data_IF_684889524749
#
_entry.id   IF_684889524749
#
_cell.length_a   1.000
_cell.length_b   1.000
_cell.length_c   1.000
_cell.angle_alpha   90.00
_cell.angle_beta   90.00
_cell.angle_gamma   90.00
#
_symmetry.space_group_name_H-M   'P 1'
#
loop_
_entity.id
_entity.type
_entity.pdbx_description
1 polymer ?
#
# COMPACT_ATOMS: atom_id res chain seq x y z
N UNK A 1 52.30 -33.70 48.78
CA UNK A 1 52.61 -33.15 47.80
C UNK A 1 53.16 -33.56 46.12
N UNK A 2 52.34 -32.87 45.43
CA UNK A 2 51.65 -32.05 44.72
C UNK A 2 51.77 -32.21 43.25
N UNK A 3 50.76 -31.82 42.45
CA UNK A 3 50.52 -30.99 41.62
C UNK A 3 50.78 -31.88 39.52
N UNK A 4 49.84 -32.83 39.43
CA UNK A 4 49.46 -31.82 38.10
C UNK A 4 50.21 -31.63 36.64
N UNK A 5 49.82 -32.91 35.37
CA UNK A 5 49.34 -32.28 34.61
C UNK A 5 49.43 -33.44 33.33
N UNK A 6 48.24 -33.38 33.32
CA UNK A 6 48.24 -34.47 31.75
C UNK A 6 47.24 -33.50 30.73
N UNK A 7 48.27 -33.66 30.16
CA UNK A 7 48.27 -33.58 28.03
C UNK A 7 48.83 -33.75 27.29
N UNK A 8 48.56 -35.38 26.51
CA UNK A 8 48.32 -35.11 25.56
C UNK A 8 47.64 -36.56 24.33
N UNK A 9 46.85 -36.29 23.68
CA UNK A 9 46.27 -37.14 22.58
C UNK A 9 47.53 -38.61 22.04
N UNK A 10 46.45 -39.24 21.60
CA UNK A 10 46.79 -39.88 20.24
C UNK A 10 45.46 -41.12 20.54
N UNK A 11 44.31 -41.29 19.79
CA UNK A 11 44.12 -42.24 19.29
C UNK A 11 42.87 -41.89 17.90
N UNK A 12 43.84 -41.64 16.86
CA UNK A 12 43.14 -41.96 15.20
C UNK A 12 42.90 -43.55 14.97
N UNK A 13 41.72 -43.46 14.65
CA UNK A 13 41.31 -44.59 13.77
C UNK A 13 40.02 -44.14 13.26
N UNK A 14 40.24 -44.45 11.54
CA UNK A 14 39.08 -44.01 10.85
C UNK A 14 37.70 -44.22 10.51
N UNK A 15 36.78 -43.62 10.10
CA UNK A 15 35.97 -43.19 9.94
C UNK A 15 35.43 -43.12 8.23
N UNK A 16 35.72 -42.98 7.36
CA UNK A 16 35.27 -42.88 5.97
C UNK A 16 33.99 -42.97 5.65
N UNK A 17 33.24 -41.48 5.56
CA UNK A 17 32.09 -41.56 5.05
C UNK A 17 31.85 -40.08 4.49
N UNK A 18 31.87 -39.34 3.49
CA UNK A 18 31.73 -38.47 2.62
C UNK A 18 30.54 -39.12 1.83
N UNK A 19 28.93 -39.02 1.61
CA UNK A 19 28.99 -37.59 0.85
C UNK A 19 28.34 -36.22 0.76
N UNK A 20 28.59 -35.47 0.76
CA UNK A 20 27.50 -33.83 -0.10
C UNK A 20 26.48 -34.24 0.52
N UNK A 21 26.44 -32.86 0.97
CA UNK A 21 24.55 -32.30 1.56
C UNK A 21 24.83 -30.77 1.68
N UNK A 22 25.30 -29.86 0.62
CA UNK A 22 25.12 -28.67 0.53
C UNK A 22 23.80 -28.90 0.55
N UNK A 23 23.01 -28.26 1.07
CA UNK A 23 21.75 -28.05 1.13
C UNK A 23 21.34 -26.85 1.13
N UNK A 24 21.21 -27.10 -0.49
CA UNK A 24 19.97 -26.74 -1.33
C UNK A 24 18.89 -25.68 -0.37
N UNK A 25 19.09 -24.85 -0.40
CA UNK A 25 17.98 -23.84 0.74
C UNK A 25 17.00 -24.62 -0.44
N UNK A 26 16.18 -24.34 -0.72
CA UNK A 26 15.29 -24.49 -1.45
C UNK A 26 14.35 -23.32 -2.14
N UNK A 27 14.57 -22.85 -3.54
CA UNK A 27 13.25 -22.50 -3.95
C UNK A 27 11.92 -22.34 -3.59
N UNK A 28 11.57 -21.51 -2.45
CA UNK A 28 10.07 -21.49 -2.20
C UNK A 28 9.13 -21.82 -2.68
N UNK A 29 8.49 -23.01 -2.72
CA UNK A 29 7.29 -23.79 -2.97
C UNK A 29 6.17 -23.33 -3.04
N UNK A 30 6.02 -22.21 -3.78
CA UNK A 30 4.31 -21.92 -3.78
C UNK A 30 3.76 -22.34 -4.63
N UNK A 31 2.27 -22.82 -4.43
CA UNK A 31 1.37 -22.88 -4.89
C UNK A 31 1.09 -21.67 -5.72
N UNK A 32 1.21 -21.68 -7.44
CA UNK A 32 1.15 -20.71 -8.11
C UNK A 32 -0.51 -20.36 -8.53
N UNK A 33 -0.79 -21.97 -8.37
CA UNK A 33 -2.99 -21.29 -8.89
C UNK A 33 -3.31 -21.04 -7.94
N UNK A 34 -3.46 -21.81 -6.63
CA UNK A 34 -3.95 -20.86 -5.33
C UNK A 34 -3.38 -19.78 -5.02
N UNK A 35 -2.35 -19.29 -5.03
CA UNK A 35 -1.73 -17.99 -5.23
C UNK A 35 -2.31 -16.79 -6.14
N UNK A 36 -2.72 -17.48 -7.66
CA UNK A 36 -3.37 -16.21 -8.60
C UNK A 36 -4.70 -16.37 -8.25
N UNK A 37 -5.17 -17.87 -7.65
CA UNK A 37 -6.64 -17.12 -6.92
C UNK A 37 -6.93 -16.31 -5.96
N UNK A 38 -5.90 -16.53 -4.95
CA UNK A 38 -6.22 -15.18 -4.17
C UNK A 38 -5.61 -13.57 -4.57
N UNK A 39 -4.95 -13.40 -5.46
CA UNK A 39 -4.81 -11.99 -6.31
C UNK A 39 -6.23 -11.69 -6.78
N UNK A 40 -6.55 -12.62 -7.63
CA UNK A 40 -8.27 -12.23 -8.77
C UNK A 40 -9.22 -12.31 -7.92
N UNK A 41 -9.13 -13.11 -6.77
CA UNK A 41 -10.79 -13.06 -5.96
C UNK A 41 -11.14 -12.08 -5.05
N UNK A 42 -12.68 -12.10 -5.31
CA UNK A 42 -13.19 -10.92 -4.80
C UNK A 42 -13.65 -10.89 -3.27
N UNK A 43 -13.71 -9.88 -2.54
CA UNK A 43 -13.59 -10.06 -1.58
C UNK A 43 -14.69 -10.41 -0.75
N UNK A 44 -16.21 -11.12 -1.19
CA UNK A 44 -16.79 -12.10 -1.01
C UNK A 44 -16.21 -13.47 -0.67
N UNK A 45 -15.47 -13.70 -1.41
CA UNK A 45 -15.10 -15.45 -1.71
C UNK A 45 -13.75 -15.16 -0.60
N UNK A 46 -13.02 -14.21 -0.63
CA UNK A 46 -11.84 -13.83 0.52
C UNK A 46 -12.54 -14.49 1.89
N UNK A 47 -13.62 -13.83 1.93
CA UNK A 47 -14.41 -13.56 3.05
C UNK A 47 -15.18 -15.09 3.48
N UNK A 48 -15.53 -15.66 2.49
CA UNK A 48 -15.98 -17.36 2.56
C UNK A 48 -14.28 -18.34 2.91
N UNK A 49 -13.61 -18.13 2.15
CA UNK A 49 -12.27 -18.57 2.20
C UNK A 49 -12.33 -18.51 4.04
N UNK A 50 -11.74 -17.32 4.28
CA UNK A 50 -11.22 -16.58 5.44
C UNK A 50 -11.86 -17.60 6.77
N UNK A 51 -13.14 -17.88 6.77
CA UNK A 51 -14.27 -18.34 7.18
C UNK A 51 -13.77 -19.74 7.07
N UNK A 52 -13.48 -20.39 6.00
CA UNK A 52 -12.91 -21.70 6.04
C UNK A 52 -12.22 -21.78 6.97
N UNK A 53 -11.20 -21.13 6.75
CA UNK A 53 -9.35 -20.95 7.59
C UNK A 53 -9.58 -20.54 9.39
N UNK A 54 -10.74 -20.41 9.68
CA UNK A 54 -10.99 -19.42 11.26
C UNK A 54 -10.17 -18.25 11.19
N UNK A 55 -10.08 -17.46 10.27
CA UNK A 55 -9.69 -16.43 10.06
C UNK A 55 -10.52 -15.15 10.10
N UNK A 56 -10.62 -14.22 10.53
CA UNK A 56 -11.34 -12.90 11.42
C UNK A 56 -11.32 -12.57 9.83
N UNK A 57 -12.87 -12.44 9.77
CA UNK A 57 -13.17 -11.90 8.44
C UNK A 57 -12.74 -9.91 8.25
N UNK A 58 -12.65 -9.31 9.27
CA UNK A 58 -11.97 -8.12 9.39
C UNK A 58 -11.05 -7.76 8.50
N UNK A 59 -11.05 -6.48 7.84
CA UNK A 59 -10.15 -5.43 6.95
C UNK A 59 -10.71 -5.55 5.63
N UNK A 60 -9.60 -4.67 4.78
CA UNK A 60 -9.94 -4.59 3.77
C UNK A 60 -9.42 -5.93 2.72
N UNK A 61 -9.81 -5.88 1.71
CA UNK A 61 -9.34 -6.78 0.25
C UNK A 61 -8.26 -7.43 0.59
N UNK A 62 -7.02 -6.45 0.81
CA UNK A 62 -5.90 -6.48 0.89
C UNK A 62 -5.06 -7.57 2.49
N UNK A 63 -5.96 -6.81 3.25
CA UNK A 63 -5.26 -7.03 4.88
C UNK A 63 -6.30 -9.11 4.32
N UNK A 64 -7.08 -9.00 4.27
CA UNK A 64 -7.46 -10.47 3.85
C UNK A 64 -6.51 -11.54 3.17
N UNK A 65 -6.32 -10.62 1.82
CA UNK A 65 -5.41 -11.12 0.95
C UNK A 65 -4.07 -11.57 1.94
N UNK A 66 -3.17 -11.00 2.49
CA UNK A 66 -2.53 -10.78 3.24
C UNK A 66 -2.47 -12.02 4.77
N UNK A 67 -3.50 -11.72 5.13
CA UNK A 67 -3.96 -12.96 5.95
C UNK A 67 -3.76 -14.77 5.04
N UNK A 68 -4.71 -14.54 4.45
CA UNK A 68 -4.99 -16.14 3.33
C UNK A 68 -4.02 -16.49 2.92
N UNK A 69 -2.89 -15.32 2.66
CA UNK A 69 -1.46 -16.14 2.20
C UNK A 69 -0.55 -16.61 2.64
N UNK A 70 -0.45 -15.89 3.81
CA UNK A 70 0.21 -16.21 5.37
C UNK A 70 -0.51 -17.33 6.07
N UNK A 71 -1.45 -17.93 5.61
CA UNK A 71 -1.77 -19.31 6.60
C UNK A 71 -2.17 -20.43 5.59
N UNK A 72 -2.44 -20.25 3.74
CA UNK A 72 -2.39 -21.04 2.80
C UNK A 72 -1.39 -21.15 2.26
N UNK A 73 -0.89 -20.36 1.60
CA UNK A 73 0.55 -20.44 0.97
C UNK A 73 1.89 -20.15 1.82
N UNK A 74 1.89 -19.62 2.64
CA UNK A 74 2.95 -19.50 3.71
C UNK A 74 3.21 -19.72 4.87
N UNK A 75 2.46 -21.36 5.27
CA UNK A 75 2.28 -21.99 6.65
C UNK A 75 3.29 -22.32 7.16
N UNK A 76 4.47 -22.48 7.15
CA UNK A 76 5.68 -23.14 7.72
C UNK A 76 6.67 -22.16 7.87
N UNK A 77 6.26 -20.81 7.39
CA UNK A 77 6.92 -19.59 7.30
C UNK A 77 6.92 -18.65 8.73
N UNK A 78 7.67 -18.11 9.89
CA UNK A 78 7.56 -17.61 10.81
C UNK A 78 8.04 -15.91 10.03
N UNK A 79 6.53 -15.24 10.65
CA UNK A 79 6.34 -14.07 9.68
C UNK A 79 5.84 -13.41 11.40
N UNK A 80 6.24 -13.80 12.54
CA UNK A 80 6.63 -12.99 13.28
C UNK A 80 7.52 -11.92 13.19
N UNK A 81 7.64 -10.80 14.32
CA UNK A 81 8.44 -10.12 14.01
C UNK A 81 9.85 -10.38 14.75
N UNK A 82 9.92 -11.68 15.20
CA UNK A 82 11.13 -12.30 15.27
C UNK A 82 11.22 -12.69 14.46
N UNK A 83 10.80 -13.54 13.62
CA UNK A 83 10.89 -14.42 12.17
C UNK A 83 11.24 -13.38 11.37
N UNK A 84 10.93 -12.10 10.99
CA UNK A 84 10.82 -11.33 10.11
C UNK A 84 12.86 -10.57 10.41
N UNK A 85 13.16 -10.56 11.48
CA UNK A 85 14.09 -10.25 11.94
C UNK A 85 15.07 -10.99 11.68
N UNK A 86 14.95 -12.32 11.63
CA UNK A 86 15.94 -13.38 11.34
C UNK A 86 16.03 -13.86 9.74
N UNK A 87 15.30 -13.56 9.38
CA UNK A 87 14.48 -13.62 8.28
C UNK A 87 16.28 -13.29 6.92
N UNK A 88 16.96 -14.03 6.10
CA UNK A 88 17.85 -13.33 5.26
C UNK A 88 17.37 -12.57 4.35
N UNK A 89 17.95 -11.31 4.06
CA UNK A 89 17.74 -10.72 2.49
C UNK A 89 16.96 -10.92 1.31
N UNK A 90 17.17 -12.33 0.70
CA UNK A 90 17.12 -12.81 -0.41
C UNK A 90 15.83 -13.34 -0.32
N UNK A 91 15.42 -14.22 1.03
CA UNK A 91 13.69 -14.99 1.40
C UNK A 91 12.92 -13.52 1.83
N UNK A 92 13.29 -12.44 2.27
CA UNK A 92 12.47 -11.69 2.55
C UNK A 92 12.35 -10.78 0.96
N UNK A 93 13.04 -11.00 0.02
CA UNK A 93 12.43 -10.63 -0.92
C UNK A 93 11.51 -11.64 -1.90
N UNK A 94 11.85 -12.84 -1.59
CA UNK A 94 11.27 -13.69 -2.14
C UNK A 94 9.37 -13.91 -1.84
N UNK A 95 9.20 -13.62 -0.13
CA UNK A 95 8.21 -13.61 0.36
C UNK A 95 7.41 -12.27 0.02
N UNK A 96 8.02 -11.32 -0.15
CA UNK A 96 7.44 -9.85 -0.78
C UNK A 96 6.86 -10.18 -2.17
N UNK A 97 7.72 -11.00 -2.96
CA UNK A 97 7.05 -11.41 -4.31
C UNK A 97 5.92 -11.89 -4.05
N UNK A 98 6.14 -12.66 -3.23
CA UNK A 98 4.48 -13.94 -3.07
C UNK A 98 3.13 -13.13 -2.05
N UNK A 99 3.73 -12.21 -1.50
CA UNK A 99 2.90 -11.47 -1.13
C UNK A 99 2.22 -10.08 -2.00
N UNK A 100 2.96 -9.64 -3.45
CA UNK A 100 2.73 -9.26 -4.72
C UNK A 100 3.38 -7.99 -4.76
N UNK A 101 3.99 -7.52 -3.34
CA UNK A 101 4.49 -6.06 -3.22
C UNK A 101 6.04 -6.01 -3.48
N UNK A 102 6.26 -4.47 -3.41
CA UNK A 102 7.44 -4.63 -4.38
C UNK A 102 8.94 -5.08 -3.03
N UNK A 103 9.66 -6.16 -4.04
CA UNK A 103 10.23 -7.13 -3.41
C UNK A 103 12.32 -6.22 -3.43
N UNK A 104 12.09 -5.12 -4.22
CA UNK A 104 13.68 -4.57 -4.23
C UNK A 104 14.40 -3.75 -3.04
N UNK A 105 15.30 -3.20 -2.94
CA UNK A 105 15.12 -1.97 -1.67
C UNK A 105 16.60 -2.71 -0.60
N UNK A 106 17.13 -2.27 -0.03
CA UNK A 106 18.14 -2.62 1.28
C UNK A 106 17.60 -3.64 1.99
N UNK A 107 18.17 -4.38 2.96
CA UNK A 107 17.23 -5.13 3.69
C UNK A 107 16.52 -5.15 4.93
N UNK A 108 16.94 -4.14 5.21
CA UNK A 108 16.07 -3.06 6.51
C UNK A 108 14.86 -2.35 5.72
N UNK A 109 14.59 -1.83 4.86
CA UNK A 109 13.37 -1.53 3.91
C UNK A 109 12.53 -2.56 3.31
N UNK A 110 13.34 -4.39 3.15
CA UNK A 110 12.37 -5.14 2.92
C UNK A 110 11.57 -5.72 4.41
N UNK A 111 12.31 -5.18 4.95
CA UNK A 111 11.66 -5.63 6.32
C UNK A 111 11.13 -5.13 7.27
N UNK A 112 10.83 -3.61 7.09
CA UNK A 112 9.82 -2.66 7.33
C UNK A 112 9.08 -2.98 6.21
N UNK A 113 9.23 -2.88 5.12
CA UNK A 113 7.54 -3.17 4.10
C UNK A 113 6.64 -4.38 4.32
N UNK A 114 7.56 -5.33 5.03
CA UNK A 114 6.89 -6.79 5.27
C UNK A 114 6.15 -6.90 5.93
N UNK A 115 6.85 -5.96 6.99
CA UNK A 115 6.31 -5.96 8.69
C UNK A 115 4.92 -4.86 8.37
N UNK A 116 5.01 -3.88 7.67
CA UNK A 116 3.84 -3.41 7.56
C UNK A 116 2.87 -3.65 6.45
N UNK A 117 2.88 -4.41 5.86
CA UNK A 117 2.34 -5.28 4.82
C UNK A 117 0.94 -6.04 5.74
N UNK A 118 1.86 -6.91 6.73
CA UNK A 118 1.34 -7.84 7.76
C UNK A 118 0.63 -7.06 8.55
N UNK A 119 0.41 -6.61 9.37
CA UNK A 119 0.55 -5.38 10.45
C UNK A 119 -0.62 -4.22 10.42
N UNK A 120 -0.49 -3.95 9.47
CA UNK A 120 -0.94 -2.35 9.14
C UNK A 120 -1.81 -3.17 7.45
N UNK A 121 -2.75 -1.64 7.43
CA UNK A 121 -3.96 -1.74 6.92
C UNK A 121 -3.03 -0.31 5.76
N UNK A 122 -2.75 -0.07 4.39
CA UNK A 122 -3.06 0.80 4.03
C UNK A 122 -3.25 2.58 3.57
N UNK A 123 -4.74 1.99 4.04
CA UNK A 123 -5.46 3.03 4.16
C UNK A 123 -6.16 3.81 5.27
N UNK A 124 -5.08 2.98 6.87
CA UNK A 124 -5.51 3.30 7.72
C UNK A 124 -4.48 4.02 8.50
N UNK A 125 -3.23 3.45 8.12
CA UNK A 125 -1.72 3.72 8.97
C UNK A 125 -1.24 5.25 7.89
N UNK A 126 -1.98 6.20 7.89
CA UNK A 126 -1.52 7.72 7.61
C UNK A 126 -1.11 8.35 8.15
N UNK A 127 -0.20 9.37 7.50
CA UNK A 127 0.17 10.38 8.30
C UNK A 127 -0.62 11.32 9.22
N UNK A 128 -1.84 11.49 8.77
CA UNK A 128 -2.91 12.13 9.89
C UNK A 128 -3.02 11.51 10.94
N UNK A 129 -3.19 10.10 10.93
CA UNK A 129 -3.60 9.05 11.75
C UNK A 129 -2.08 9.21 12.81
N UNK A 130 -1.10 8.94 12.34
CA UNK A 130 0.36 9.24 13.57
C UNK A 130 -0.01 10.78 14.47
N UNK A 131 -0.56 11.61 13.64
CA UNK A 131 -0.75 12.94 14.34
C UNK A 131 -1.62 12.60 15.34
N UNK A 132 -2.42 11.69 15.64
CA UNK A 132 -3.61 11.13 16.38
C UNK A 132 -3.35 10.16 17.92
N UNK A 133 -1.72 9.40 17.29
CA UNK A 133 -1.10 8.55 17.99
C UNK A 133 -0.45 8.64 18.97
N UNK A 134 -0.53 7.92 20.55
CA UNK A 134 -0.35 8.25 21.25
C UNK A 134 1.83 8.20 21.07
N UNK A 135 2.45 8.30 22.75
CA UNK A 135 3.72 8.76 22.01
C UNK A 135 4.56 6.79 22.20
N UNK A 136 3.77 6.34 23.26
CA UNK A 136 3.79 4.43 23.71
C UNK A 136 3.87 4.13 22.34
N UNK A 137 2.63 4.60 21.25
CA UNK A 137 2.51 3.64 20.48
C UNK A 137 3.59 4.24 18.93
N UNK A 138 3.75 5.37 18.92
CA UNK A 138 4.59 5.86 18.23
C UNK A 138 6.49 5.02 18.40
N UNK A 139 6.57 5.00 20.07
CA UNK A 139 7.78 4.19 19.91
C UNK A 139 7.43 2.62 19.68
N UNK A 140 6.48 2.07 20.10
CA UNK A 140 6.46 0.64 19.67
C UNK A 140 6.38 0.49 17.97
N UNK A 141 5.69 1.41 17.69
CA UNK A 141 6.07 1.89 15.67
C UNK A 141 7.69 1.69 15.51
N UNK A 142 8.14 2.67 15.93
CA UNK A 142 9.46 2.66 16.00
C UNK A 142 10.26 1.78 16.07
N UNK A 143 9.85 0.79 17.69
CA UNK A 143 11.19 -0.58 17.48
C UNK A 143 10.89 -1.18 16.41
N UNK A 144 9.34 -1.92 15.79
CA UNK A 144 8.93 -2.32 15.23
C UNK A 144 10.01 -2.35 13.88
N UNK A 145 9.83 -1.02 13.49
CA UNK A 145 10.44 -0.25 12.09
C UNK A 145 11.39 0.12 12.39
N UNK A 146 13.16 -0.34 13.04
CA UNK A 146 14.21 -0.50 13.40
C UNK A 146 14.62 0.90 13.46
N UNK A 147 13.65 1.95 14.09
CA UNK A 147 13.66 3.39 13.78
C UNK A 147 14.45 3.71 15.20
N UNK A 148 15.37 4.80 15.00
CA UNK A 148 15.93 5.31 16.43
C UNK A 148 14.28 5.80 17.93
N UNK A 149 14.82 5.22 19.12
CA UNK A 149 13.37 5.17 20.13
C UNK A 149 13.92 6.40 20.93
N UNK A 150 14.79 7.12 20.78
CA UNK A 150 14.97 8.98 21.08
C UNK A 150 14.38 9.73 20.08
N UNK A 151 13.98 10.45 21.42
CA UNK A 151 13.19 12.12 21.08
C UNK A 151 11.96 12.05 21.66
N UNK A 152 11.41 13.25 21.67
CA UNK A 152 9.83 13.89 21.65
C UNK A 152 8.92 12.84 20.71
N UNK A 153 7.34 13.22 21.17
CA UNK A 153 6.04 12.47 20.44
C UNK A 153 6.72 12.71 18.93
N UNK A 154 6.76 14.12 18.30
CA UNK A 154 6.73 14.77 17.44
C UNK A 154 8.22 14.01 16.48
N UNK A 155 9.50 13.96 17.08
CA UNK A 155 10.77 12.98 16.81
C UNK A 155 10.18 12.05 16.29
N UNK A 156 9.58 11.23 17.16
CA UNK A 156 8.85 9.68 16.46
C UNK A 156 8.40 9.68 15.76
N UNK A 157 6.94 10.49 15.56
CA UNK A 157 6.15 10.64 14.44
C UNK A 157 7.13 11.10 13.13
N UNK A 158 8.02 11.99 13.26
CA UNK A 158 8.42 12.30 11.96
C UNK A 158 9.23 11.27 11.10
N UNK A 159 9.88 10.22 12.10
CA UNK A 159 10.39 9.56 11.64
C UNK A 159 9.57 8.43 11.18
N UNK A 160 8.41 7.95 11.87
CA UNK A 160 7.91 7.03 11.52
C UNK A 160 7.07 7.31 9.98
N UNK A 161 6.96 8.45 10.05
CA UNK A 161 6.43 9.44 9.21
C UNK A 161 7.39 9.14 7.58
N UNK A 162 8.27 9.49 7.76
CA UNK A 162 9.46 8.99 6.87
C UNK A 162 9.45 7.83 6.44
N UNK A 163 9.16 7.06 7.09
CA UNK A 163 9.36 5.07 6.65
C UNK A 163 7.58 4.97 5.85
N UNK A 164 6.96 5.25 6.09
CA UNK A 164 5.56 5.57 5.27
C UNK A 164 5.84 6.78 3.93
N UNK A 165 6.40 7.69 3.85
CA UNK A 165 6.40 8.38 2.51
C UNK A 165 7.62 7.50 1.74
N UNK A 166 9.04 7.00 2.66
CA UNK A 166 9.58 6.21 1.48
C UNK A 166 8.93 4.93 1.25
N UNK A 167 8.19 4.26 1.27
CA UNK A 167 7.42 3.20 1.19
C UNK A 167 5.92 2.92 0.51
N UNK A 168 5.82 4.51 0.80
CA UNK A 168 4.51 4.84 -0.63
C UNK A 168 4.50 4.00 -1.92
N UNK A 169 2.99 3.26 -1.82
CA UNK A 169 2.85 2.23 -2.70
C UNK A 169 3.94 1.16 -2.96
N UNK A 170 4.78 1.00 -1.65
CA UNK A 170 5.69 -0.24 -1.56
C UNK A 170 5.27 -1.25 -0.90
N UNK A 171 4.17 -1.34 -0.18
CA UNK A 171 3.49 -2.42 0.99
C UNK A 171 1.84 -1.88 0.41
N UNK A 172 1.34 -3.04 0.95
CA UNK A 172 -0.23 -2.69 1.47
C UNK A 172 -1.06 -2.84 0.13
N UNK A 173 -0.64 -2.84 -0.66
CA UNK A 173 -1.61 -3.10 -2.08
C UNK A 173 -0.68 -3.97 -3.40
N UNK A 174 -1.25 -5.37 -3.51
CA UNK A 174 -0.84 -6.31 -4.72
C UNK A 174 -0.60 -5.44 -5.89
N UNK A 175 0.89 -5.85 -6.78
CA UNK A 175 1.06 -5.04 -7.78
C UNK A 175 -0.47 -5.26 -8.92
N UNK A 176 -0.54 -4.17 -9.98
CA UNK A 176 -1.58 -4.08 -10.80
C UNK A 176 -1.36 -5.19 -12.00
N UNK A 177 -0.69 -5.87 -12.24
CA UNK A 177 -0.36 -7.04 -13.27
C UNK A 177 -0.80 -7.93 -12.72
N UNK A 178 -0.54 -8.09 -11.45
CA UNK A 178 -0.85 -9.77 -10.71
C UNK A 178 -2.45 -9.83 -10.57
N UNK A 179 -3.05 -8.93 -9.96
CA UNK A 179 -4.46 -8.73 -10.02
C UNK A 179 -5.32 -8.72 -10.96
N UNK A 180 -4.53 -8.19 -12.61
CA UNK A 180 -5.53 -8.40 -13.83
C UNK A 180 -5.32 -9.66 -14.27
N UNK A 181 -4.11 -9.84 -14.44
CA UNK A 181 -3.95 -11.20 -15.05
C UNK A 181 -3.39 -12.33 -14.87
N UNK A 182 -3.22 -12.25 -13.30
CA UNK A 182 -2.72 -13.10 -12.04
C UNK A 182 -1.25 -13.98 -12.80
N UNK A 183 -0.50 -14.90 -12.13
CA UNK A 183 0.52 -14.90 -12.04
C UNK A 183 1.24 -15.84 -13.78
N UNK A 184 2.25 -15.07 -14.46
CA UNK A 184 1.63 -15.82 -15.75
C UNK A 184 3.55 -16.56 -16.22
N UNK A 185 4.02 -16.55 -14.83
CA UNK A 185 5.06 -17.24 -14.61
C UNK A 185 5.85 -17.98 -13.51
N UNK A 186 6.07 -18.97 -13.20
CA UNK A 186 6.44 -19.36 -11.94
C UNK A 186 7.39 -18.14 -11.56
N UNK A 187 7.07 -17.61 -9.80
CA UNK A 187 7.62 -16.87 -8.77
C UNK A 187 9.33 -16.27 -9.42
N UNK A 188 9.61 -18.19 -9.26
CA UNK A 188 10.88 -18.61 -8.29
C UNK A 188 11.78 -19.12 -9.43
N UNK A 189 11.51 -19.25 -11.02
CA UNK A 189 12.35 -19.49 -11.83
C UNK A 189 13.09 -18.10 -12.91
N UNK A 190 14.09 -18.57 -13.39
CA UNK A 190 15.67 -17.92 -13.84
C UNK A 190 15.97 -16.36 -13.18
N UNK A 191 17.01 -15.86 -13.39
CA UNK A 191 18.37 -15.24 -12.90
C UNK A 191 18.25 -13.61 -13.39
N UNK A 192 18.35 -12.87 -12.34
CA UNK A 192 18.11 -11.54 -12.23
C UNK A 192 18.90 -10.43 -14.21
N UNK A 193 17.80 -10.20 -14.61
CA UNK A 193 17.96 -9.15 -15.17
C UNK A 193 16.95 -7.49 -14.69
N UNK A 194 17.55 -7.03 -14.20
CA UNK A 194 16.87 -5.73 -13.93
C UNK A 194 16.11 -4.95 -15.06
N UNK A 195 14.77 -5.47 -15.32
CA UNK A 195 13.99 -4.67 -15.96
C UNK A 195 13.58 -3.53 -16.03
N UNK A 196 14.44 -2.59 -16.51
CA UNK A 196 13.94 -1.54 -17.18
C UNK A 196 12.87 -1.43 -17.62
N UNK A 197 11.63 -0.52 -17.19
CA UNK A 197 10.27 -0.18 -18.34
C UNK A 197 10.49 -0.46 -19.39
N UNK A 198 9.81 -1.38 -20.25
CA UNK A 198 9.44 -2.09 -21.42
C UNK A 198 8.13 -1.84 -21.50
N UNK A 199 7.52 -1.20 -22.02
CA UNK A 199 5.83 -1.14 -22.16
C UNK A 199 5.57 -1.91 -23.42
N UNK A 200 4.68 -3.04 -22.99
CA UNK A 200 4.15 -3.87 -23.61
C UNK A 200 2.57 -3.23 -24.01
N UNK A 201 3.02 -3.25 -25.42
CA UNK A 201 1.05 -2.48 -25.80
C UNK A 201 0.49 -3.68 -25.81
N UNK A 202 -1.20 -3.49 -25.23
CA UNK A 202 -1.49 -4.60 -24.88
C UNK A 202 -2.77 -4.20 -26.04
N UNK A 203 -3.18 -4.84 -27.05
CA UNK A 203 -4.43 -4.99 -27.97
C UNK A 203 -5.72 -4.99 -26.57
N UNK A 204 -6.56 -3.98 -27.40
CA UNK A 204 -8.12 -3.84 -26.76
C UNK A 204 -8.86 -5.29 -25.88
N UNK A 205 -8.66 -5.60 -24.94
CA UNK A 205 -9.95 -6.49 -23.93
C UNK A 205 -11.16 -6.35 -24.18
N UNK A 206 -12.25 -6.59 -25.26
CA UNK A 206 -13.56 -6.02 -25.28
C UNK A 206 -14.25 -6.74 -24.45
N UNK A 207 -15.07 -5.65 -23.94
CA UNK A 207 -15.88 -6.29 -22.90
C UNK A 207 -16.01 -6.60 -21.09
N UNK A 208 -15.22 -4.81 -20.89
CA UNK A 208 -15.46 -4.57 -19.84
C UNK A 208 -16.83 -3.59 -19.45
N UNK A 209 -18.42 -4.29 -19.04
CA UNK A 209 -19.32 -3.07 -18.68
C UNK A 209 -19.04 -2.06 -17.57
N UNK A 210 -18.63 -0.73 -18.41
CA UNK A 210 -19.04 0.16 -17.40
C UNK A 210 -19.39 0.95 -16.77
N UNK A 211 -20.59 0.43 -17.37
CA UNK A 211 -22.14 0.39 -16.32
C UNK A 211 -22.89 -0.09 -15.68
N UNK A 212 -21.49 -1.76 -15.33
CA UNK A 212 -22.36 -2.41 -14.35
C UNK A 212 -23.17 -1.60 -13.10
N UNK A 213 -23.95 -2.40 -12.32
CA UNK A 213 -24.33 -1.65 -11.43
C UNK A 213 -23.80 -1.16 -9.79
N UNK A 214 -23.70 -0.33 -9.43
CA UNK A 214 -22.35 0.13 -8.71
C UNK A 214 -22.20 -1.04 -7.06
N UNK A 215 -21.33 -1.57 -7.15
CA UNK A 215 -21.72 -2.09 -5.91
C UNK A 215 -21.63 -1.10 -4.47
N UNK A 216 -22.57 -1.06 -3.40
CA UNK A 216 -22.91 -0.20 -2.38
C UNK A 216 -21.44 0.14 -1.61
N UNK A 217 -20.91 -0.49 -1.98
CA UNK A 217 -19.43 -0.45 -1.09
C UNK A 217 -18.45 1.01 -1.76
N UNK A 218 -18.72 0.71 -3.32
CA UNK A 218 -17.86 1.81 -4.27
C UNK A 218 -18.76 3.68 -4.06
N UNK A 219 -20.19 3.28 -3.63
CA UNK A 219 -20.79 4.74 -3.32
C UNK A 219 -20.59 4.78 -1.66
N UNK A 220 -20.67 3.95 -1.16
CA UNK A 220 -20.11 4.53 -0.05
C UNK A 220 -18.87 4.96 0.81
N UNK A 221 -17.89 4.32 -0.25
CA UNK A 221 -16.38 4.99 -0.44
C UNK A 221 -16.26 6.14 -0.77
N UNK A 222 -17.03 6.01 -1.90
CA UNK A 222 -17.23 7.49 -2.71
C UNK A 222 -17.45 8.63 -1.74
N UNK A 223 -18.76 8.42 -1.00
CA UNK A 223 -19.02 9.37 -0.29
C UNK A 223 -18.47 9.96 1.07
N UNK A 224 -17.64 8.89 1.88
CA UNK A 224 -16.43 9.12 2.31
C UNK A 224 -15.64 9.71 2.11
N UNK A 225 -14.82 9.78 1.03
CA UNK A 225 -13.84 9.87 0.57
C UNK A 225 -14.31 11.99 -0.12
N UNK A 226 -15.36 12.14 -0.05
CA UNK A 226 -15.89 13.52 -0.35
C UNK A 226 -15.66 14.23 0.87
N UNK A 227 -16.37 13.63 1.93
CA UNK A 227 -16.04 14.58 3.29
C UNK A 227 -15.21 14.11 4.67
N UNK A 228 -14.48 13.38 3.94
CA UNK A 228 -12.85 12.70 5.02
C UNK A 228 -11.89 14.40 4.78
N UNK A 229 -12.22 14.81 6.18
CA UNK A 229 -11.33 16.21 6.88
C UNK A 229 -12.32 17.24 6.52
N UNK A 230 -13.36 17.33 6.14
CA UNK A 230 -14.55 18.56 5.73
C UNK A 230 -14.20 19.36 7.09
N UNK A 231 -14.16 19.41 8.05
CA UNK A 231 -14.56 20.09 9.23
C UNK A 231 -13.61 20.90 9.90
N UNK A 232 -12.21 20.66 9.10
CA UNK A 232 -11.37 21.77 8.83
C UNK A 232 -11.05 22.54 7.69
N UNK A 233 -12.38 22.76 6.55
CA UNK A 233 -12.59 23.92 5.42
C UNK A 233 -13.83 24.89 6.02
N UNK A 234 -13.66 25.45 5.02
CA UNK A 234 -14.39 26.70 5.34
C UNK A 234 -15.87 26.18 5.22
N UNK A 235 -17.11 26.54 5.94
CA UNK A 235 -18.13 26.85 5.51
C UNK A 235 -18.74 26.89 4.25
N UNK A 236 -18.49 27.19 3.29
CA UNK A 236 -18.87 27.03 1.83
C UNK A 236 -18.42 25.95 1.48
N UNK A 237 -16.92 25.68 1.57
CA UNK A 237 -16.56 24.50 1.09
C UNK A 237 -17.10 23.33 1.66
N UNK A 238 -17.69 23.21 2.74
CA UNK A 238 -18.86 22.18 3.46
C UNK A 238 -19.85 21.72 2.91
N UNK A 239 -20.38 23.16 2.87
CA UNK A 239 -21.54 23.13 1.93
C UNK A 239 -21.67 22.42 0.71
N UNK A 240 -20.68 22.94 -0.21
CA UNK A 240 -20.36 22.35 -1.78
C UNK A 240 -19.84 20.95 -1.40
N UNK A 241 -19.21 20.51 -0.76
CA UNK A 241 -18.95 19.02 -0.67
C UNK A 241 -19.73 18.11 -0.40
N UNK A 242 -20.83 18.55 0.17
CA UNK A 242 -22.36 17.49 0.99
C UNK A 242 -23.04 18.20 -0.01
N UNK A 243 -22.92 19.15 -0.76
CA UNK A 243 -24.19 18.83 -2.10
C UNK A 243 -23.22 18.24 -3.10
N UNK A 244 -22.48 17.92 -3.19
CA UNK A 244 -21.73 16.96 -3.91
C UNK A 244 -22.16 15.17 -3.85
N UNK A 245 -21.75 15.16 -1.91
CA UNK A 245 -21.92 13.55 -1.77
C UNK A 245 -23.19 13.04 -1.88
N UNK A 246 -23.82 14.22 -1.86
CA UNK A 246 -25.70 13.59 -2.28
C UNK A 246 -25.91 13.09 -3.62
N UNK A 247 -24.96 13.66 -4.54
CA UNK A 247 -25.15 13.29 -5.41
C UNK A 247 -23.68 12.02 -5.76
N UNK A 248 -23.27 11.38 -5.48
CA UNK A 248 -22.37 10.58 -6.15
C UNK A 248 -22.92 9.71 -6.75
N UNK A 249 -24.06 9.23 -6.78
CA UNK A 249 -24.30 7.91 -7.96
C UNK A 249 -24.46 9.41 -9.43
N UNK A 250 -24.38 10.04 -9.34
CA UNK A 250 -24.49 10.94 -10.50
C UNK A 250 -22.74 11.28 -10.82
N UNK A 251 -21.58 11.48 -10.19
CA UNK A 251 -20.75 11.03 -10.16
C UNK A 251 -19.78 9.76 -10.91
N UNK A 252 -20.38 8.84 -10.19
CA UNK A 252 -20.15 7.30 -10.74
C UNK A 252 -20.59 7.24 -12.19
N UNK A 253 -22.02 7.55 -12.07
CA UNK A 253 -22.67 7.59 -13.64
C UNK A 253 -21.85 8.51 -14.99
N UNK A 254 -21.28 9.62 -14.48
CA UNK A 254 -20.48 10.61 -15.29
C UNK A 254 -19.64 9.74 -15.34
N UNK A 255 -18.62 9.22 -14.24
CA UNK A 255 -17.24 8.27 -14.65
C UNK A 255 -17.53 7.44 -15.78
N UNK A 256 -18.10 6.47 -15.82
CA UNK A 256 -18.95 5.01 -16.72
C UNK A 256 -19.02 5.58 -17.91
N UNK A 257 -19.97 7.03 -18.01
CA UNK A 257 -20.37 7.49 -19.19
C UNK A 257 -19.16 7.66 -19.90
N UNK A 258 -18.20 8.52 -19.24
CA UNK A 258 -16.82 8.93 -19.84
C UNK A 258 -16.30 8.03 -20.58
N UNK A 259 -15.69 6.88 -19.44
CA UNK A 259 -14.98 5.62 -19.94
C UNK A 259 -15.08 4.84 -20.99
N UNK A 260 -16.82 4.73 -21.05
CA UNK A 260 -17.10 4.05 -22.44
C UNK A 260 -16.81 5.06 -23.71
N UNK A 261 -17.07 6.49 -23.42
CA UNK A 261 -17.16 6.88 -24.80
C UNK A 261 -15.58 7.45 -25.45
N UNK A 262 -14.44 7.32 -24.23
CA UNK A 262 -12.89 7.44 -24.19
C UNK A 262 -12.16 5.74 -24.45
N UNK A 263 -13.09 4.84 -24.65
CA UNK A 263 -12.25 3.50 -24.80
C UNK A 263 -11.50 3.12 -23.86
N UNK A 264 -12.32 3.62 -22.40
CA UNK A 264 -11.94 3.25 -20.80
C UNK A 264 -10.20 3.78 -20.40
N UNK A 265 -10.14 4.84 -21.57
CA UNK A 265 -8.88 5.51 -20.34
C UNK A 265 -9.01 6.54 -19.68
N UNK A 266 -8.76 6.68 -18.66
CA UNK A 266 -8.98 8.49 -17.76
C UNK A 266 -7.77 8.81 -17.45
N UNK A 267 -7.21 9.72 -18.25
CA UNK A 267 -6.18 10.65 -17.75
C UNK A 267 -6.98 12.07 -17.62
N UNK A 268 -6.18 13.54 -17.80
CA UNK A 268 -6.56 14.84 -17.74
C UNK A 268 -7.72 15.47 -19.02
N UNK A 269 -7.62 14.49 -19.95
CA UNK A 269 -9.03 15.05 -21.19
C UNK A 269 -10.02 14.77 -20.58
N UNK A 270 -10.04 13.32 -19.52
CA UNK A 270 -11.40 13.12 -19.12
C UNK A 270 -11.64 13.58 -17.79
N UNK A 271 -10.75 13.46 -16.91
CA UNK A 271 -10.85 14.86 -15.90
C UNK A 271 -11.19 16.23 -16.28
N UNK A 272 -10.96 16.85 -17.40
CA UNK A 272 -11.79 17.79 -18.23
C UNK A 272 -12.74 17.80 -18.24
N UNK A 273 -13.21 16.37 -19.31
CA UNK A 273 -15.00 16.55 -19.66
C UNK A 273 -15.95 16.13 -18.26
N UNK A 274 -15.43 15.63 -17.27
CA UNK A 274 -15.89 15.57 -15.86
C UNK A 274 -16.05 16.58 -15.31
N UNK A 275 -14.83 17.53 -15.35
CA UNK A 275 -15.62 18.77 -14.85
C UNK A 275 -16.83 19.82 -15.51
N UNK A 276 -16.40 20.14 -16.99
CA UNK A 276 -17.15 20.50 -17.76
C UNK A 276 -18.37 20.08 -17.75
N UNK A 277 -18.87 18.72 -17.34
CA UNK A 277 -20.09 17.97 -17.37
C UNK A 277 -20.49 18.53 -16.17
N UNK A 278 -19.55 18.61 -14.81
CA UNK A 278 -20.17 18.46 -13.81
C UNK A 278 -20.51 19.87 -13.13
N UNK A 279 -20.23 21.09 -14.19
CA UNK A 279 -20.25 22.31 -14.18
C UNK A 279 -21.67 22.68 -15.14
N UNK A 280 -22.08 22.36 -16.05
CA UNK A 280 -23.09 22.20 -16.81
C UNK A 280 -24.42 22.04 -15.92
N UNK A 281 -24.26 20.73 -15.12
CA UNK A 281 -25.18 20.04 -14.16
C UNK A 281 -24.92 21.02 -12.72
N UNK A 282 -25.02 22.39 -12.71
CA UNK A 282 -24.93 22.95 -11.54
C UNK A 282 -24.54 22.58 -10.50
N UNK A 283 -23.18 21.65 -10.45
CA UNK A 283 -22.20 21.77 -9.46
C UNK A 283 -20.93 22.45 -8.64
N UNK A 284 -21.52 22.57 -7.73
CA UNK A 284 -20.87 24.17 -6.83
C UNK A 284 -19.02 23.75 -7.09
N UNK A 285 -18.39 23.98 -8.15
CA UNK A 285 -17.31 23.68 -8.57
C UNK A 285 -16.54 25.18 -8.54
N UNK A 286 -16.54 26.04 -7.74
CA UNK A 286 -15.93 27.53 -7.96
C UNK A 286 -14.41 27.24 -7.23
N UNK A 287 -14.64 26.53 -6.37
CA UNK A 287 -13.48 26.66 -5.46
C UNK A 287 -12.00 25.01 -6.01
N UNK A 288 -11.56 25.61 -5.68
CA UNK A 288 -9.87 24.62 -6.37
C UNK A 288 -10.09 23.28 -5.66
N UNK A 289 -10.38 23.54 -3.97
CA UNK A 289 -10.43 22.37 -3.42
C UNK A 289 -11.38 21.46 -3.72
N UNK A 290 -12.26 22.16 -3.80
CA UNK A 290 -13.92 21.63 -4.22
C UNK A 290 -13.60 20.60 -5.71
N UNK A 291 -12.49 21.55 -6.80
CA UNK A 291 -12.88 20.43 -7.78
C UNK A 291 -12.03 19.47 -7.79
N UNK A 292 -10.60 19.54 -6.84
CA UNK A 292 -9.83 18.32 -6.93
C UNK A 292 -10.59 17.46 -6.23
N UNK A 293 -11.03 17.53 -5.26
CA UNK A 293 -11.46 16.84 -4.41
C UNK A 293 -12.55 16.10 -4.97
N UNK A 294 -13.22 16.57 -6.42
CA UNK A 294 -14.14 15.45 -7.44
C UNK A 294 -13.12 15.09 -7.85
N UNK A 295 -12.05 15.64 -8.47
CA UNK A 295 -11.66 14.42 -9.11
C UNK A 295 -10.74 13.59 -8.76
N UNK A 296 -10.02 13.69 -7.49
CA UNK A 296 -9.62 12.49 -6.53
C UNK A 296 -10.62 11.34 -6.70
N UNK A 297 -12.09 12.31 -6.05
CA UNK A 297 -12.93 10.73 -5.84
C UNK A 297 -13.32 9.88 -7.21
N UNK A 298 -13.77 11.00 -8.11
CA UNK A 298 -13.73 10.43 -9.47
C UNK A 298 -12.66 9.29 -10.28
N UNK A 299 -11.36 9.77 -9.87
CA UNK A 299 -10.04 8.68 -10.07
C UNK A 299 -10.61 7.26 -9.52
N UNK A 300 -10.83 7.49 -8.46
CA UNK A 300 -10.88 6.51 -7.38
C UNK A 300 -12.34 5.34 -8.16
N UNK A 301 -13.16 5.90 -8.43
CA UNK A 301 -14.05 5.42 -9.30
C UNK A 301 -13.81 4.89 -10.83
N UNK A 302 -13.40 5.63 -11.57
CA UNK A 302 -12.35 5.13 -12.63
C UNK A 302 -11.73 3.94 -12.36
N UNK A 303 -10.88 4.08 -11.40
CA UNK A 303 -9.53 2.89 -10.81
C UNK A 303 -10.94 1.31 -10.91
N UNK A 304 -11.71 1.68 -9.93
CA UNK A 304 -12.65 0.67 -9.60
C UNK A 304 -13.25 -0.03 -10.47
N UNK A 305 -13.48 1.09 -11.76
CA UNK A 305 -14.04 0.19 -12.82
C UNK A 305 -13.60 -0.08 -14.32
N UNK A 306 -12.15 -0.13 -13.43
CA UNK A 306 -10.68 -0.90 -14.58
C UNK A 306 -10.39 0.26 -15.40
N UNK A 307 -10.29 1.57 -15.29
CA UNK A 307 -9.72 2.67 -16.45
C UNK A 307 -8.26 2.55 -16.58
N UNK A 308 -7.68 2.64 -17.74
CA UNK A 308 -6.81 2.78 -18.10
C UNK A 308 -6.09 4.22 -17.84
N UNK A 309 -5.13 3.87 -16.57
CA UNK A 309 -5.30 5.33 -16.11
C UNK A 309 -4.02 6.15 -16.62
N UNK A 310 -3.65 7.48 -17.47
CA UNK A 310 -2.08 8.38 -18.30
C UNK A 310 -1.18 8.18 -17.09
N UNK A 311 0.01 7.48 -17.38
CA UNK A 311 1.24 7.32 -16.32
C UNK A 311 1.58 9.12 -16.08
N UNK A 312 1.25 9.95 -17.08
CA UNK A 312 1.40 11.42 -16.63
C UNK A 312 0.71 12.10 -15.77
N UNK A 313 -0.61 11.86 -15.47
CA UNK A 313 -1.43 12.50 -14.74
C UNK A 313 -1.00 12.27 -13.45
N UNK A 314 -0.65 11.38 -12.78
CA UNK A 314 -0.38 10.77 -11.64
C UNK A 314 0.77 11.57 -10.61
N UNK A 315 2.10 11.54 -11.64
CA UNK A 315 2.74 12.68 -11.37
C UNK A 315 2.87 14.19 -11.15
N UNK A 316 1.50 14.29 -11.76
CA UNK A 316 1.04 15.97 -11.48
C UNK A 316 0.77 16.16 -10.13
N UNK A 317 -0.65 15.52 -9.89
CA UNK A 317 -1.15 15.50 -8.60
C UNK A 317 -0.52 15.23 -7.39
N UNK A 318 0.84 14.53 -7.75
CA UNK A 318 1.56 14.45 -6.40
C UNK A 318 2.69 15.66 -6.08
N UNK A 319 2.86 16.01 -7.70
CA UNK A 319 3.65 17.53 -6.87
C UNK A 319 2.43 18.55 -6.24
N UNK A 320 1.69 18.91 -6.98
CA UNK A 320 0.73 20.32 -6.28
C UNK A 320 0.32 20.01 -4.72
N UNK A 321 -0.14 18.38 -4.73
CA UNK A 321 -0.28 17.88 -2.98
C UNK A 321 0.49 18.53 -2.35
N UNK A 322 2.46 17.71 -2.71
CA UNK A 322 3.08 18.20 -1.98
C UNK A 322 3.80 19.57 -2.12
N UNK A 323 3.89 20.15 -2.73
CA UNK A 323 3.94 22.11 -2.65
C UNK A 323 2.95 22.81 -1.90
N UNK A 324 1.37 22.43 -1.56
CA UNK A 324 0.60 22.87 -1.16
C UNK A 324 0.64 22.38 0.57
N UNK A 325 0.56 21.11 0.15
CA UNK A 325 1.18 20.69 1.87
C UNK A 325 2.57 21.50 2.75
N UNK A 326 3.67 21.52 2.10
CA UNK A 326 5.14 21.71 2.24
C UNK A 326 4.75 23.16 2.93
N UNK A 327 3.87 24.42 1.62
CA UNK A 327 3.67 25.43 1.82
C UNK A 327 2.70 25.79 3.44
N UNK A 328 1.71 24.77 3.40
CA UNK A 328 1.00 25.19 4.53
C UNK A 328 1.41 24.58 6.01
N UNK A 329 2.42 23.63 6.02
CA UNK A 329 3.57 23.32 6.86
C UNK A 329 4.82 24.65 7.04
N UNK A 330 5.11 25.20 6.06
CA UNK A 330 6.32 26.17 6.45
C UNK A 330 5.46 27.54 7.08
N UNK A 331 3.99 28.05 6.56
CA UNK A 331 3.55 29.09 7.08
C UNK A 331 3.15 28.34 8.66
N UNK A 332 2.70 27.27 9.23
CA UNK A 332 2.36 26.74 10.55
C UNK A 332 3.91 27.01 11.10
N UNK A 333 4.60 26.63 10.40
CA UNK A 333 6.14 26.77 11.44
C UNK A 333 6.54 28.01 11.73
N UNK A 334 6.76 29.34 10.61
CA UNK A 334 6.75 30.66 11.00
C UNK A 334 6.02 31.14 12.11
N UNK A 335 4.08 30.75 11.96
CA UNK A 335 3.23 31.10 12.97
C UNK A 335 3.67 30.86 14.47
N UNK A 336 3.93 29.96 14.42
CA UNK A 336 4.94 29.25 15.71
C UNK A 336 5.58 30.13 16.29
N UNK A 337 7.20 29.80 15.15
CA UNK A 337 8.43 30.75 15.39
C UNK A 337 8.07 32.18 16.06
N UNK A 338 6.91 32.59 15.34
CA UNK A 338 6.29 33.91 16.00
C UNK A 338 5.71 34.01 17.47
N UNK A 339 5.21 33.28 17.77
CA UNK A 339 4.61 32.96 19.13
C UNK A 339 5.06 32.23 20.16
N UNK A 340 7.26 32.19 20.06
CA UNK A 340 8.38 32.02 21.06
C UNK A 340 8.52 33.60 21.20
N UNK A 341 8.29 33.81 23.11
CA UNK A 341 8.91 34.89 23.47
C UNK A 341 10.63 34.73 23.05
N UNK A 342 11.26 35.66 23.12
CA UNK A 342 12.94 35.78 23.23
C UNK A 342 13.16 35.37 25.09
N UNK A 343 12.99 34.09 25.64
CA UNK A 343 13.52 34.27 26.94
C UNK A 343 14.92 34.21 27.08
N UNK A 344 16.00 35.07 27.41
CA UNK A 344 17.35 34.92 27.74
C UNK A 344 18.20 34.97 26.92
N UNK A 345 18.70 35.81 26.29
CA UNK A 345 20.61 36.44 26.45
C UNK A 345 20.30 38.43 26.56
#
# INVERSE_FOLDING_TARGET
>A
MGKTHECDRSWGQAITNTPSGEVQRGSMQVDSGLLSSLYTDRLQKLRERAEGCGIPKSGSVEVLRAKLICEEVLPDLDLSWAGIQAMPHKETGDVLKVFGVKSSGSHKERRQRLWLHLNYDSRRLTIERLAEMGRDDLHELCKRLELDLTGNRTVLMGRVAGVLTSQVNGWGRIKRSLRRNGLQSPIFDAPQAEEADEITVVEPVRDVDFQAMPTKAVIEDARDSLVLGIDEQTAPVQGDLLTIQARVEDLERMVGTILRGHGGVWGQAEKEVLLRLAGRRGWPLDEQFVRHRVLMVATNIAEVKGAAMDASSIRAEISEDTESTIERIRSKLVKVESLIPDDDA
#
